data_IF_495546714233
#
_entry.id   IF_495546714233
#
_cell.length_a   1.000
_cell.length_b   1.000
_cell.length_c   1.000
_cell.angle_alpha   90.00
_cell.angle_beta   90.00
_cell.angle_gamma   90.00
#
_symmetry.space_group_name_H-M   'P 1'
#
loop_
_entity.id
_entity.type
_entity.pdbx_description
1 polymer ?
#
# COMPACT_ATOMS: atom_id res chain seq x y z
N UNK A 1 -1.09 16.11 -21.31
CA UNK A 1 -2.32 16.40 -20.00
C UNK A 1 -1.65 15.54 -19.15
N UNK A 2 -1.23 15.54 -17.91
CA UNK A 2 -0.73 14.96 -16.92
C UNK A 2 -1.87 14.44 -16.15
N UNK A 3 -1.69 12.81 -16.05
CA UNK A 3 -2.74 12.40 -15.16
C UNK A 3 -2.95 12.70 -13.63
N UNK A 4 -4.28 13.26 -13.67
CA UNK A 4 -4.79 13.66 -12.02
C UNK A 4 -3.77 12.70 -11.39
N UNK A 5 -3.75 12.95 -10.07
CA UNK A 5 -3.24 11.93 -9.02
C UNK A 5 -4.38 11.47 -8.63
N UNK A 6 -5.68 11.38 -8.40
CA UNK A 6 -6.83 10.79 -8.25
C UNK A 6 -7.26 9.65 -8.98
N UNK A 7 -6.68 9.47 -10.41
CA UNK A 7 -6.67 8.65 -11.27
C UNK A 7 -6.09 7.33 -10.86
N UNK A 8 -5.09 6.73 -10.33
CA UNK A 8 -4.84 6.10 -9.87
C UNK A 8 -5.28 5.35 -8.43
N UNK A 9 -5.78 6.36 -7.80
CA UNK A 9 -6.28 5.27 -6.16
C UNK A 9 -7.90 5.60 -7.02
N UNK A 10 -8.36 5.92 -7.74
CA UNK A 10 -10.02 6.07 -8.24
C UNK A 10 -10.11 4.17 -8.87
N UNK A 11 -9.17 3.91 -9.73
CA UNK A 11 -8.54 3.28 -10.45
C UNK A 11 -8.50 1.62 -9.50
N UNK A 12 -7.50 1.74 -8.23
CA UNK A 12 -7.61 1.20 -7.44
C UNK A 12 -8.76 0.83 -6.54
N UNK A 13 -9.92 1.69 -6.24
CA UNK A 13 -10.70 1.63 -6.19
C UNK A 13 -11.83 1.09 -6.93
N UNK A 14 -11.96 1.44 -7.55
CA UNK A 14 -12.62 0.13 -8.95
C UNK A 14 -12.32 -1.26 -8.88
N UNK A 15 -11.23 -1.73 -8.29
CA UNK A 15 -10.64 -2.87 -8.51
C UNK A 15 -11.05 -3.51 -6.94
N UNK A 16 -11.15 -2.65 -6.35
CA UNK A 16 -10.45 -3.35 -5.14
C UNK A 16 -12.37 -3.55 -4.17
N UNK A 17 -13.31 -5.00 -4.08
CA UNK A 17 -14.37 -5.48 -4.13
C UNK A 17 -14.95 -4.30 -2.85
N UNK A 18 -14.03 -4.47 -1.76
CA UNK A 18 -14.24 -4.01 -0.65
C UNK A 18 -14.21 -2.53 -0.75
N UNK A 19 -14.80 -2.14 -0.30
CA UNK A 19 -14.35 -0.20 -0.04
C UNK A 19 -13.83 -0.11 1.15
N UNK A 20 -12.68 -0.02 1.34
CA UNK A 20 -11.82 0.11 2.49
C UNK A 20 -11.83 1.45 3.29
N UNK A 21 -12.43 1.39 4.83
CA UNK A 21 -12.76 2.70 5.51
C UNK A 21 -10.96 3.14 6.20
N UNK A 22 -10.35 3.61 4.92
CA UNK A 22 -8.98 4.48 5.53
C UNK A 22 -9.47 5.82 4.77
N UNK A 23 -8.00 6.64 4.98
CA UNK A 23 -8.06 7.93 5.02
C UNK A 23 -6.88 7.71 3.56
N UNK A 24 -7.08 8.51 2.62
CA UNK A 24 -5.91 8.92 1.85
C UNK A 24 -4.86 9.94 2.16
N UNK A 25 -4.02 10.28 2.29
CA UNK A 25 -3.25 11.11 2.77
C UNK A 25 -2.19 11.87 1.50
N UNK A 26 -2.01 12.64 1.10
CA UNK A 26 -1.70 13.14 -0.03
C UNK A 26 -0.25 14.64 0.01
N UNK A 27 -0.05 14.81 1.25
CA UNK A 27 0.99 15.17 1.41
C UNK A 27 2.21 14.78 2.14
N UNK A 28 3.33 15.67 2.92
CA UNK A 28 4.40 14.86 3.58
C UNK A 28 3.81 14.62 4.71
N UNK A 29 4.23 13.75 5.16
CA UNK A 29 3.42 13.15 6.37
C UNK A 29 4.46 13.00 7.74
N UNK A 30 5.63 14.14 7.22
CA UNK A 30 6.57 14.59 8.42
C UNK A 30 6.29 15.60 9.11
N UNK A 31 5.68 16.51 7.91
CA UNK A 31 5.21 17.93 8.35
C UNK A 31 4.06 17.77 9.09
N UNK A 32 3.27 17.00 8.33
CA UNK A 32 1.61 16.77 8.94
C UNK A 32 1.61 16.08 10.65
N UNK A 33 2.84 15.81 10.73
CA UNK A 33 3.16 15.15 12.26
C UNK A 33 2.81 13.53 12.40
N UNK A 34 2.32 13.06 11.61
CA UNK A 34 2.01 11.58 11.20
C UNK A 34 3.47 10.74 11.74
N UNK A 35 3.96 11.00 11.15
CA UNK A 35 5.35 10.41 11.91
C UNK A 35 6.71 11.29 13.20
N UNK A 36 7.35 10.25 14.16
CA UNK A 36 7.82 11.15 14.60
C UNK A 36 9.21 11.14 14.43
N UNK A 37 9.46 10.36 12.99
CA UNK A 37 11.06 10.40 12.42
C UNK A 37 10.80 10.58 10.88
N UNK A 38 11.77 11.09 10.54
CA UNK A 38 12.14 11.12 9.09
C UNK A 38 12.02 9.92 8.28
N UNK A 39 12.77 8.84 8.33
CA UNK A 39 13.29 7.71 7.83
C UNK A 39 12.51 6.17 8.73
N UNK A 40 12.48 5.55 7.68
CA UNK A 40 12.38 4.23 7.77
C UNK A 40 13.48 3.68 8.25
N UNK A 41 13.70 2.23 9.24
CA UNK A 41 14.89 1.57 9.66
C UNK A 41 15.65 1.46 8.21
N UNK A 42 14.82 1.21 7.08
CA UNK A 42 15.41 0.00 5.76
C UNK A 42 16.41 1.90 5.24
N UNK A 43 16.38 2.73 5.24
CA UNK A 43 16.64 4.35 5.01
C UNK A 43 15.53 5.05 4.16
N UNK A 44 14.68 4.34 3.82
CA UNK A 44 13.10 5.27 3.14
C UNK A 44 13.01 6.12 4.09
N UNK A 45 12.51 7.37 2.80
CA UNK A 45 12.08 8.54 3.45
C UNK A 45 10.82 8.60 3.53
N UNK A 46 9.78 8.94 4.85
CA UNK A 46 8.41 8.73 4.73
C UNK A 46 8.04 9.90 3.96
N UNK A 47 8.45 11.23 4.08
CA UNK A 47 8.39 12.46 3.43
C UNK A 47 8.19 12.23 1.65
N UNK A 48 8.72 11.01 1.15
CA UNK A 48 8.79 10.95 -0.48
C UNK A 48 7.90 9.34 -0.80
N UNK A 49 8.15 8.26 0.12
CA UNK A 49 7.58 7.26 0.28
C UNK A 49 6.25 6.63 0.49
N UNK A 50 5.35 5.97 -0.38
CA UNK A 50 4.43 5.78 0.09
C UNK A 50 4.32 4.21 0.83
N UNK A 51 3.11 4.17 1.49
CA UNK A 51 3.36 3.91 3.21
C UNK A 51 1.94 3.55 3.54
N UNK A 52 1.60 2.39 4.59
CA UNK A 52 0.35 3.03 5.50
C UNK A 52 0.41 2.85 6.86
N UNK A 53 -0.04 3.69 7.23
CA UNK A 53 -0.17 3.98 8.80
C UNK A 53 -1.59 3.57 9.69
N UNK A 54 -1.55 2.04 10.08
CA UNK A 54 -2.26 1.91 10.93
C UNK A 54 -2.82 3.01 12.08
N UNK A 55 -3.70 2.80 12.37
CA UNK A 55 -4.29 3.77 13.73
C UNK A 55 -2.98 3.18 14.92
N UNK A 56 -2.57 2.18 15.75
CA UNK A 56 -1.26 2.32 16.38
C UNK A 56 -0.21 3.32 16.15
N UNK A 57 0.07 3.33 14.62
CA UNK A 57 1.49 4.52 14.42
C UNK A 57 0.85 5.49 14.37
N UNK A 58 -0.15 5.72 14.62
CA UNK A 58 -0.54 7.44 14.57
C UNK A 58 -0.24 8.35 15.52
N UNK A 59 0.61 9.46 15.52
CA UNK A 59 0.48 10.41 16.45
C UNK A 59 -0.75 11.20 17.05
N UNK A 60 -1.76 11.17 18.05
CA UNK A 60 -2.72 11.57 18.06
C UNK A 60 -3.68 11.44 18.94
N UNK A 61 -4.85 11.77 19.14
CA UNK A 61 -5.70 11.49 20.25
C UNK A 61 -6.45 9.97 19.21
N UNK A 62 -6.67 9.30 20.40
CA UNK A 62 -7.15 7.97 19.93
C UNK A 62 -8.35 7.79 18.94
N UNK A 63 -9.43 8.77 19.28
CA UNK A 63 -10.70 8.79 18.48
C UNK A 63 -10.62 9.88 17.06
N UNK A 64 -9.06 9.73 16.55
CA UNK A 64 -9.24 10.07 14.96
C UNK A 64 -7.83 9.58 14.63
N UNK A 65 -7.65 8.48 15.12
CA UNK A 65 -6.46 7.29 14.76
C UNK A 65 -7.71 6.69 13.80
N UNK A 66 -7.15 6.67 12.29
CA UNK A 66 -7.62 5.82 11.33
C UNK A 66 -6.72 4.99 10.55
N UNK A 67 -6.73 4.53 9.84
CA UNK A 67 -6.09 3.18 8.82
C UNK A 67 -5.84 4.84 7.57
N UNK A 68 -4.53 5.11 7.21
CA UNK A 68 -4.02 6.14 6.49
C UNK A 68 -3.17 5.43 5.61
N UNK A 69 -3.27 5.62 3.90
CA UNK A 69 -2.74 5.12 2.87
C UNK A 69 -1.93 6.45 2.73
N UNK A 70 -0.70 6.60 3.19
CA UNK A 70 0.05 8.09 2.71
C UNK A 70 1.10 7.92 1.38
N UNK A 71 0.44 9.13 0.46
CA UNK A 71 1.18 8.98 -0.94
C UNK A 71 1.60 10.21 -0.92
N UNK A 72 3.32 10.45 -0.56
CA UNK A 72 3.43 11.79 -0.41
C UNK A 72 3.75 12.44 -1.98
N UNK A 73 2.88 13.31 -2.19
CA UNK A 73 3.01 14.37 -3.20
C UNK A 73 5.04 14.53 -3.64
N UNK A 74 5.16 14.48 -4.65
CA UNK A 74 7.04 15.29 -4.73
C UNK A 74 6.67 16.72 -4.97
N UNK A 75 6.66 17.59 -4.15
CA UNK A 75 6.85 19.36 -4.73
C UNK A 75 7.21 19.68 -5.96
N UNK A 76 7.66 18.84 -6.87
CA UNK A 76 7.96 19.42 -8.20
C UNK A 76 6.93 18.59 -9.27
N UNK A 77 6.20 18.00 -8.82
CA UNK A 77 5.18 17.31 -9.60
C UNK A 77 5.44 15.97 -9.76
N UNK A 78 4.46 14.73 -9.53
CA UNK A 78 4.76 13.96 -10.45
C UNK A 78 5.68 12.89 -10.31
N UNK A 79 6.86 13.20 -9.94
CA UNK A 79 8.22 12.16 -9.74
C UNK A 79 8.64 11.70 -8.54
N UNK A 80 8.28 10.25 -8.11
CA UNK A 80 9.76 9.97 -7.29
C UNK A 80 10.92 10.00 -7.34
N UNK A 81 11.72 10.10 -6.39
CA UNK A 81 13.51 9.60 -6.86
C UNK A 81 13.59 8.61 -7.29
N UNK A 82 13.75 8.12 -8.55
CA UNK A 82 13.93 6.91 -9.15
C UNK A 82 13.11 7.17 -10.65
N UNK A 83 12.06 7.98 -11.12
CA UNK A 83 11.43 8.70 -12.30
C UNK A 83 10.19 7.93 -11.87
N UNK A 84 9.87 7.19 -11.10
CA UNK A 84 7.90 6.14 -11.79
C UNK A 84 7.61 7.13 -10.40
N UNK A 85 6.26 7.93 -11.42
CA UNK A 85 4.81 8.51 -10.76
C UNK A 85 4.22 7.06 -9.98
N UNK A 86 3.57 7.24 -9.03
CA UNK A 86 2.77 6.04 -8.12
C UNK A 86 1.64 5.71 -9.07
N UNK A 87 1.43 4.77 -9.21
CA UNK A 87 0.78 3.91 -10.35
C UNK A 87 -0.68 3.33 -9.88
N UNK A 88 -1.47 2.50 -10.65
CA UNK A 88 -2.19 1.68 -9.44
C UNK A 88 -1.82 0.78 -9.26
N UNK A 89 -0.60 -0.44 -9.46
CA UNK A 89 -0.01 -1.40 -8.73
C UNK A 89 0.09 -0.74 -6.97
N UNK A 90 1.00 0.67 -6.75
CA UNK A 90 1.36 0.82 -5.73
C UNK A 90 -0.06 1.58 -4.83
N UNK A 91 -1.14 2.19 -5.36
CA UNK A 91 -2.32 2.18 -4.77
C UNK A 91 -3.03 0.98 -4.22
N UNK A 92 -3.12 -0.44 -4.85
CA UNK A 92 -3.61 -1.48 -4.76
C UNK A 92 -3.11 -2.16 -3.62
N UNK A 93 -1.67 -2.11 -3.52
CA UNK A 93 -0.08 -2.66 -2.45
C UNK A 93 -0.98 -2.08 -0.87
N UNK A 94 -1.04 -0.29 -0.84
CA UNK A 94 -1.41 -0.23 0.26
C UNK A 94 -3.19 -0.18 0.63
N UNK A 95 -3.76 -0.74 -0.39
CA UNK A 95 -5.13 -0.92 -0.09
C UNK A 95 -4.86 -2.62 0.09
N UNK A 96 -4.44 -3.10 0.22
CA UNK A 96 -3.67 -4.85 0.24
C UNK A 96 -3.03 -4.39 1.64
N UNK A 97 -2.15 -3.45 2.55
CA UNK A 97 -2.46 -3.84 4.00
C UNK A 97 -3.45 -3.00 4.59
N UNK A 98 -4.62 -2.02 4.03
CA UNK A 98 -6.14 -2.45 4.92
C UNK A 98 -6.53 -3.42 4.94
N UNK A 99 -6.57 -4.12 3.31
CA UNK A 99 -7.69 -5.15 3.81
C UNK A 99 -6.85 -6.33 4.77
N UNK A 100 -5.59 -6.25 4.69
CA UNK A 100 -4.84 -7.23 6.00
C UNK A 100 -5.34 -7.02 7.07
N UNK A 101 -5.17 -5.95 7.49
CA UNK A 101 -5.74 -4.81 8.65
C UNK A 101 -7.13 -5.43 9.12
N UNK A 102 -7.98 -4.89 8.49
CA UNK A 102 -9.58 -5.03 8.22
C UNK A 102 -9.77 -6.58 8.50
N UNK A 103 -9.20 -7.64 8.04
CA UNK A 103 -9.30 -9.14 8.21
C UNK A 103 -8.49 -9.43 9.13
N UNK A 104 -7.77 -8.38 10.12
CA UNK A 104 -7.57 -8.95 11.33
C UNK A 104 -6.17 -9.68 11.52
N UNK A 105 -5.44 -9.10 10.07
CA UNK A 105 -4.17 -9.97 9.82
C UNK A 105 -3.80 -11.20 10.09
N UNK A 106 -4.60 -11.83 9.51
CA UNK A 106 -5.24 -13.45 10.07
C UNK A 106 -4.52 -14.18 9.03
N UNK A 107 -3.99 -13.94 7.57
CA UNK A 107 -3.31 -14.30 6.64
C UNK A 107 -2.12 -14.37 6.51
N UNK A 108 -1.56 -15.03 6.63
CA UNK A 108 0.08 -15.47 6.47
C UNK A 108 1.10 -15.66 5.15
N UNK A 109 0.71 -14.63 4.27
CA UNK A 109 1.48 -15.00 2.74
C UNK A 109 2.27 -15.63 2.45
N UNK A 110 3.22 -16.51 1.60
CA UNK A 110 4.08 -16.71 1.12
C UNK A 110 4.79 -15.29 0.24
N UNK A 111 5.96 -15.42 0.90
CA UNK A 111 6.72 -13.95 0.16
C UNK A 111 7.04 -14.28 -1.48
N UNK A 112 6.62 -12.99 -2.50
CA UNK A 112 6.14 -13.56 -3.65
C UNK A 112 7.85 -12.90 -4.53
N UNK A 113 8.70 -12.62 -3.60
CA UNK A 113 10.12 -11.45 -3.83
C UNK A 113 10.95 -11.19 -2.61
N UNK A 114 11.88 -10.45 -2.84
CA UNK A 114 12.83 -9.70 -1.85
C UNK A 114 11.99 -8.95 -1.09
N UNK A 115 11.35 -8.22 -2.02
CA UNK A 115 10.63 -6.93 -1.06
C UNK A 115 9.63 -7.72 0.15
N UNK A 116 8.67 -8.39 -0.64
CA UNK A 116 7.66 -9.16 0.32
C UNK A 116 8.78 -10.13 1.43
N UNK A 117 9.77 -10.29 1.30
CA UNK A 117 10.33 -11.22 2.49
C UNK A 117 10.74 -10.50 3.76
N UNK A 118 10.80 -8.74 3.75
CA UNK A 118 10.92 -7.96 4.88
C UNK A 118 10.08 -8.39 6.00
N UNK A 119 8.64 -8.67 5.58
CA UNK A 119 7.90 -8.92 6.94
C UNK A 119 6.33 -9.17 6.34
N UNK A 120 5.65 -9.71 7.30
CA UNK A 120 4.72 -10.48 6.74
C UNK A 120 3.37 -9.45 6.23
N UNK A 121 3.68 -8.31 6.45
CA UNK A 121 2.40 -7.17 5.53
C UNK A 121 3.18 -6.75 4.04
N UNK A 122 4.30 -7.00 3.99
CA UNK A 122 4.22 -6.82 2.68
C UNK A 122 4.37 -7.95 2.13
N UNK A 123 4.54 -9.27 2.33
CA UNK A 123 4.13 -10.65 2.06
C UNK A 123 2.76 -10.42 1.80
N UNK A 124 1.92 -10.10 2.52
CA UNK A 124 0.31 -9.79 1.95
C UNK A 124 -0.09 -8.98 1.04
N UNK A 125 0.28 -7.68 1.18
CA UNK A 125 0.51 -7.09 0.16
C UNK A 125 0.91 -7.33 -1.44
N UNK A 126 2.13 -7.86 -1.72
CA UNK A 126 2.86 -7.83 -2.82
C UNK A 126 1.92 -9.11 -3.19
N UNK A 127 1.33 -10.21 -2.47
CA UNK A 127 0.48 -11.11 -3.42
C UNK A 127 -0.95 -10.84 -3.09
N UNK A 128 -1.95 -9.70 -2.75
CA UNK A 128 -3.09 -9.73 -2.87
C UNK A 128 -2.95 -8.50 -4.11
N UNK A 129 -1.83 -7.70 -4.22
CA UNK A 129 -2.01 -7.13 -5.06
C UNK A 129 -1.27 -8.01 -7.25
N UNK A 130 -0.75 -8.76 -6.78
CA UNK A 130 -0.67 -9.88 -7.67
C UNK A 130 -1.73 -10.88 -8.18
N UNK A 131 -2.65 -10.85 -6.98
CA UNK A 131 -3.94 -11.20 -7.06
C UNK A 131 -4.77 -10.52 -8.03
N UNK A 132 -5.09 -9.25 -7.39
CA UNK A 132 -5.88 -8.47 -8.56
C UNK A 132 -5.59 -8.12 -9.65
N UNK A 133 -4.14 -7.99 -10.24
CA UNK A 133 -3.14 -7.32 -11.47
C UNK A 133 -2.34 -8.42 -12.19
N UNK A 134 -3.07 -9.02 -12.86
CA UNK A 134 -2.32 -9.96 -13.91
C UNK A 134 -0.95 -9.39 -14.44
N UNK A 135 -0.62 -7.98 -14.80
CA UNK A 135 0.49 -7.38 -15.71
C UNK A 135 1.18 -7.43 -14.58
N UNK A 136 0.91 -6.97 -12.79
CA UNK A 136 1.87 -7.05 -11.96
C UNK A 136 2.71 -7.93 -11.59
N UNK A 137 2.50 -9.25 -12.16
CA UNK A 137 3.71 -10.62 -11.87
C UNK A 137 4.62 -10.35 -12.69
N UNK A 138 4.32 -10.02 -14.04
CA UNK A 138 5.20 -9.85 -15.48
C UNK A 138 5.94 -8.93 -14.69
N UNK A 139 5.39 -7.73 -14.63
CA UNK A 139 6.25 -6.92 -14.48
C UNK A 139 7.61 -6.67 -13.53
N UNK A 140 7.02 -7.37 -12.42
CA UNK A 140 8.11 -7.46 -11.37
C UNK A 140 8.65 -9.18 -11.35
N UNK A 141 8.74 -9.89 -12.31
CA UNK A 141 8.96 -11.16 -12.66
C UNK A 141 8.93 -12.07 -11.35
N UNK A 142 7.70 -12.22 -10.73
CA UNK A 142 7.62 -12.50 -9.69
C UNK A 142 7.09 -14.43 -10.33
N UNK A 143 7.07 -15.46 -9.38
CA UNK A 143 7.60 -16.78 -10.37
C UNK A 143 6.53 -17.82 -8.80
N UNK A 144 6.94 -17.08 -7.50
CA UNK A 144 6.49 -18.17 -6.35
C UNK A 144 4.93 -17.78 -6.13
N UNK A 145 4.05 -17.52 -6.93
CA UNK A 145 2.59 -17.38 -6.53
C UNK A 145 1.98 -18.37 -5.64
N UNK A 146 1.47 -18.42 -4.50
CA UNK A 146 0.88 -19.38 -3.86
C UNK A 146 -0.49 -19.64 -4.07
N UNK A 147 -1.43 -20.37 -4.80
CA UNK A 147 -2.52 -20.85 -5.17
C UNK A 147 -3.41 -20.77 -3.93
N UNK A 148 -2.83 -21.26 -2.70
CA UNK A 148 -3.74 -21.28 -1.57
C UNK A 148 -3.92 -19.74 -0.59
N UNK A 149 -3.25 -18.69 -1.30
CA UNK A 149 -3.23 -17.54 -1.16
C UNK A 149 -4.62 -16.56 -1.87
N UNK A 150 -4.47 -17.32 -2.95
CA UNK A 150 -4.95 -16.41 -3.93
C UNK A 150 -6.53 -17.51 -3.89
N UNK A 151 -7.07 -18.39 -3.44
CA UNK A 151 -8.29 -18.91 -2.84
C UNK A 151 -8.33 -18.43 -1.06
N UNK A 152 -7.56 -17.99 -0.91
CA UNK A 152 -8.58 -17.37 0.59
C UNK A 152 -8.48 -15.65 -0.02
N UNK A 153 -7.87 -14.93 -0.70
CA UNK A 153 -8.26 -14.11 -0.91
C UNK A 153 -10.08 -13.97 -1.42
N UNK A 154 -10.26 -15.13 -2.74
CA UNK A 154 -11.11 -15.63 -3.25
C UNK A 154 -12.46 -15.40 -2.14
N UNK A 155 -12.56 -16.64 -0.91
CA UNK A 155 -13.35 -16.84 0.05
C UNK A 155 -13.24 -15.65 0.83
N UNK A 156 -12.22 -14.55 0.98
CA UNK A 156 -12.28 -13.48 2.58
C UNK A 156 -12.73 -12.15 1.93
N UNK A 157 -12.23 -11.76 1.22
CA UNK A 157 -12.26 -10.61 0.41
C UNK A 157 -13.04 -9.82 -0.79
N UNK A 158 -14.35 -10.68 -1.00
CA UNK A 158 -15.70 -10.08 -1.51
C UNK A 158 -16.92 -9.45 -0.94
#
# INVERSE_FOLDING_TARGET
MGMSWSEPIRRALDIVPIVPDCEWFLRDPVFAGLHSFRNAPDGRQYGDTAHTLYPWHINGPAQRRRTTIVLPRHPTGNRYVGGRQYDIHTAIHELGHVVDEMTGFERECVPIGEYASRHRQEAFAEAFTAWLISDYIDRWGYTDLDEDDFAWFEANVR
#
